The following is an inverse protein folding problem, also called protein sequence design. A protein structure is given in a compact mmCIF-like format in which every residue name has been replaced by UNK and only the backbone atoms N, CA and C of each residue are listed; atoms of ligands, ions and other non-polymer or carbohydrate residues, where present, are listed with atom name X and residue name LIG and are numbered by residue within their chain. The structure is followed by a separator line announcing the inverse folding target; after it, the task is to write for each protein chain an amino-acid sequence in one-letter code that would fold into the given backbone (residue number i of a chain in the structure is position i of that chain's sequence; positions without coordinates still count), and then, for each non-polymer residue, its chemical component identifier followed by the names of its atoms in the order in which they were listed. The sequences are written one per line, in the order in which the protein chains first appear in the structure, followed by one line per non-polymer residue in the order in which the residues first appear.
data_IF_463034443700
#
_entry.id   IF_463034443700
#
_cell.length_a   1.000
_cell.length_b   1.000
_cell.length_c   1.000
_cell.angle_alpha   90.00
_cell.angle_beta   90.00
_cell.angle_gamma   90.00
#
_symmetry.space_group_name_H-M   'P 1'
#
loop_
_entity.id
_entity.type
_entity.pdbx_description
1 polymer ?
#
# COMPACT_ATOMS: atom_id res chain seq x y z
N UNK A 1 -4.40 4.92 17.28
CA UNK A 1 -3.00 5.21 17.51
C UNK A 1 -3.47 6.53 17.91
N UNK A 2 -2.65 6.67 19.23
CA UNK A 2 -2.30 8.09 20.06
C UNK A 2 -1.15 8.63 19.42
N UNK A 3 -1.16 9.76 17.96
CA UNK A 3 -0.64 10.35 17.39
C UNK A 3 -0.44 12.08 18.43
N UNK A 4 1.14 12.14 18.57
CA UNK A 4 1.57 13.35 19.54
C UNK A 4 0.82 14.47 18.46
N UNK A 5 0.66 15.73 18.36
CA UNK A 5 0.50 16.95 18.01
C UNK A 5 1.78 17.42 17.85
N UNK A 6 2.58 18.01 16.65
CA UNK A 6 3.53 18.88 16.89
C UNK A 6 2.57 20.24 17.30
N UNK A 7 4.19 21.06 16.73
CA UNK A 7 4.18 22.64 17.24
C UNK A 7 2.73 23.24 16.38
N UNK A 8 3.53 22.91 14.60
CA UNK A 8 2.59 23.61 13.98
C UNK A 8 0.93 23.08 13.82
N UNK A 9 0.83 21.87 14.41
CA UNK A 9 -0.78 21.39 14.49
C UNK A 9 -1.32 22.18 15.65
N UNK A 10 -0.95 22.56 16.13
CA UNK A 10 -1.78 23.39 17.85
C UNK A 10 -1.59 24.57 17.04
N UNK A 11 -0.43 25.30 16.01
CA UNK A 11 -0.35 26.71 15.96
C UNK A 11 -1.67 26.83 14.30
N UNK A 12 -1.78 25.80 13.95
CA UNK A 12 -2.74 25.39 12.87
C UNK A 12 -4.48 25.22 13.25
N UNK A 13 -4.41 24.72 14.85
CA UNK A 13 -5.17 24.86 15.12
C UNK A 13 -6.07 23.54 15.26
N UNK A 14 -5.10 22.57 14.71
CA UNK A 14 -5.45 20.93 14.34
C UNK A 14 -5.09 20.43 15.72
N UNK A 15 -6.04 20.34 17.06
CA UNK A 15 -5.99 20.35 18.03
C UNK A 15 -6.48 18.89 18.85
N UNK A 16 -7.70 18.45 17.83
CA UNK A 16 -8.49 17.26 17.74
C UNK A 16 -8.15 16.05 17.91
N UNK A 17 -8.46 15.28 18.59
CA UNK A 17 -7.92 14.17 18.83
C UNK A 17 -8.90 13.03 17.67
N UNK A 18 -8.24 12.14 16.82
CA UNK A 18 -8.81 11.03 15.90
C UNK A 18 -9.70 10.26 16.70
N UNK A 19 -10.54 9.93 16.19
CA UNK A 19 -11.39 8.96 16.82
C UNK A 19 -12.08 7.57 15.34
N UNK A 20 -11.77 6.44 15.87
CA UNK A 20 -12.40 5.41 15.02
C UNK A 20 -12.99 4.49 15.84
N UNK A 21 -14.25 4.30 14.93
CA UNK A 21 -15.28 3.31 15.17
C UNK A 21 -15.07 2.48 14.15
N UNK A 22 -14.67 0.72 14.86
CA UNK A 22 -14.12 -0.03 14.28
C UNK A 22 -15.19 -1.50 14.04
N UNK A 23 -15.53 -2.03 13.49
CA UNK A 23 -16.82 -3.09 13.54
C UNK A 23 -15.79 -4.32 12.77
N UNK A 24 -15.84 -5.36 12.87
CA UNK A 24 -15.01 -6.04 12.02
C UNK A 24 -16.08 -7.70 12.20
N UNK A 25 -16.46 -8.33 10.74
CA UNK A 25 -16.73 -9.69 11.05
C UNK A 25 -15.61 -10.84 10.59
N UNK A 26 -15.14 -11.40 10.90
CA UNK A 26 -14.55 -12.56 10.80
C UNK A 26 -14.67 -14.00 10.44
N UNK A 27 -14.54 -14.90 9.69
CA UNK A 27 -14.81 -15.86 9.47
C UNK A 27 -13.56 -16.91 9.08
N UNK A 28 -13.17 -17.93 9.89
CA UNK A 28 -12.26 -19.25 9.62
C UNK A 28 -13.07 -20.51 9.38
N UNK A 29 -12.36 -21.17 8.44
CA UNK A 29 -12.88 -22.49 8.13
C UNK A 29 -11.12 -23.26 8.38
N UNK A 30 -11.57 -24.45 8.79
CA UNK A 30 -10.19 -24.94 8.86
C UNK A 30 -10.72 -26.46 8.51
N UNK A 31 -9.85 -27.18 7.63
CA UNK A 31 -9.81 -29.23 7.42
C UNK A 31 -8.51 -29.22 7.27
N UNK A 32 -8.23 -30.22 7.22
CA UNK A 32 -6.82 -31.04 6.90
C UNK A 32 -6.41 -30.37 5.39
N UNK A 33 -6.72 -29.96 4.21
CA UNK A 33 -6.25 -29.46 3.37
C UNK A 33 -6.12 -28.19 3.11
N UNK A 34 -7.13 -27.19 3.88
CA UNK A 34 -7.55 -25.99 3.46
C UNK A 34 -7.68 -25.16 4.74
N UNK A 35 -7.05 -24.26 4.97
CA UNK A 35 -7.37 -23.11 5.99
C UNK A 35 -7.41 -21.58 5.31
N UNK A 36 -9.05 -21.17 5.79
CA UNK A 36 -9.40 -19.58 5.07
C UNK A 36 -10.13 -18.83 5.86
N UNK A 37 -9.23 -17.90 5.73
CA UNK A 37 -9.77 -16.73 6.51
C UNK A 37 -10.49 -15.78 5.76
N UNK A 38 -11.62 -15.40 6.14
CA UNK A 38 -11.99 -13.93 5.85
C UNK A 38 -12.74 -13.03 7.07
N UNK A 39 -12.02 -11.76 6.47
CA UNK A 39 -13.02 -10.31 7.44
C UNK A 39 -13.54 -9.02 6.96
N UNK A 40 -14.68 -9.00 7.23
CA UNK A 40 -15.27 -7.78 6.87
C UNK A 40 -15.37 -6.56 7.94
N UNK A 41 -14.87 -5.80 7.02
CA UNK A 41 -14.33 -4.47 8.11
C UNK A 41 -15.26 -3.65 7.75
N UNK A 42 -15.49 -2.43 8.80
CA UNK A 42 -16.26 -0.82 8.59
C UNK A 42 -15.38 -0.14 9.88
N UNK A 43 -14.12 0.65 9.37
CA UNK A 43 -14.20 1.87 9.82
C UNK A 43 -14.23 3.17 9.38
N UNK A 44 -14.98 3.68 10.68
CA UNK A 44 -15.54 4.89 10.81
C UNK A 44 -14.28 6.05 11.26
N UNK A 45 -14.15 6.95 10.82
CA UNK A 45 -12.36 8.15 11.43
C UNK A 45 -13.54 9.15 11.10
N UNK A 46 -13.24 10.03 12.38
CA UNK A 46 -13.38 11.13 12.85
C UNK A 46 -12.55 11.93 13.14
N UNK A 47 -12.04 13.21 12.88
CA UNK A 47 -11.36 13.99 12.83
C UNK A 47 -9.84 13.73 12.29
N UNK A 48 -9.79 12.50 11.07
CA UNK A 48 -8.60 12.19 10.44
C UNK A 48 -7.45 13.37 10.07
N UNK A 49 -6.26 13.29 10.72
CA UNK A 49 -5.03 13.84 9.70
C UNK A 49 -4.76 13.75 9.03
N UNK A 50 -5.25 14.10 7.77
CA UNK A 50 -4.60 13.99 6.45
C UNK A 50 -3.97 15.14 5.51
N UNK A 51 -3.01 14.85 4.79
CA UNK A 51 -2.44 15.60 3.87
C UNK A 51 -3.66 16.02 3.39
N UNK A 52 -2.87 17.51 2.73
CA UNK A 52 -3.94 18.76 2.48
C UNK A 52 -3.88 18.69 0.70
N UNK A 53 -2.27 18.24 0.66
CA UNK A 53 -1.83 17.94 -1.02
C UNK A 53 -0.83 19.30 -1.19
N UNK A 54 -1.45 20.46 -0.07
CA UNK A 54 -0.50 21.56 -0.52
C UNK A 54 0.93 21.48 0.63
N UNK A 55 1.43 22.34 0.51
CA UNK A 55 3.04 22.76 1.19
C UNK A 55 3.22 24.29 1.87
N UNK A 56 4.16 24.37 3.00
CA UNK A 56 4.14 25.32 3.38
C UNK A 56 5.18 26.67 3.05
N UNK A 57 5.76 27.55 3.01
CA UNK A 57 6.32 28.60 2.74
C UNK A 57 8.25 27.90 2.44
N UNK A 58 8.39 26.21 3.34
CA UNK A 58 9.62 25.97 3.28
C UNK A 58 9.22 24.48 2.79
N UNK A 59 8.14 24.39 1.62
CA UNK A 59 8.34 22.99 1.36
C UNK A 59 7.49 21.67 2.27
N UNK A 60 7.35 22.26 3.43
CA UNK A 60 6.61 21.14 3.85
C UNK A 60 5.50 20.65 3.88
N UNK A 61 4.83 19.66 4.18
CA UNK A 61 3.29 19.31 3.78
C UNK A 61 2.75 19.72 4.68
N UNK A 62 1.37 20.68 4.18
CA UNK A 62 0.36 20.88 5.28
C UNK A 62 -0.61 19.74 5.53
N UNK A 63 -0.94 20.00 6.59
CA UNK A 63 -2.19 18.53 7.03
C UNK A 63 -3.19 19.57 7.79
N UNK A 64 -4.25 18.72 7.78
CA UNK A 64 -5.75 19.23 7.68
C UNK A 64 -6.39 18.09 8.70
N UNK A 65 -6.93 18.56 9.75
CA UNK A 65 -7.90 17.49 10.03
C UNK A 65 -9.47 17.21 9.21
N UNK A 66 -9.24 15.91 8.17
CA UNK A 66 -10.51 15.60 7.23
C UNK A 66 -11.72 15.21 8.32
N UNK A 67 -12.96 15.88 8.65
CA UNK A 67 -13.93 15.63 9.05
C UNK A 67 -14.51 14.20 9.10
N UNK A 68 -14.71 13.84 8.50
CA UNK A 68 -15.02 11.68 8.50
C UNK A 68 -14.80 11.76 7.16
N UNK A 69 -13.65 9.93 7.70
CA UNK A 69 -13.46 9.27 6.46
C UNK A 69 -14.08 7.49 7.04
N UNK A 70 -13.50 7.21 5.93
CA UNK A 70 -14.65 5.74 6.07
C UNK A 70 -13.74 4.67 5.12
N UNK A 71 -14.02 3.40 5.67
CA UNK A 71 -12.87 2.23 4.83
C UNK A 71 -13.85 1.19 4.90
N UNK A 72 -13.81 0.43 4.39
CA UNK A 72 -15.24 -0.66 4.24
C UNK A 72 -14.41 -1.67 3.15
N UNK A 73 -14.19 -2.95 3.72
CA UNK A 73 -13.40 -4.19 2.75
C UNK A 73 -13.38 -5.25 3.73
N UNK A 74 -13.78 -5.95 2.60
CA UNK A 74 -13.22 -7.33 2.46
C UNK A 74 -11.98 -8.00 2.12
N UNK A 75 -11.29 -8.74 3.26
CA UNK A 75 -9.68 -9.84 3.19
C UNK A 75 -10.59 -10.93 3.00
N UNK A 76 -9.03 -11.71 2.33
CA UNK A 76 -9.12 -13.08 2.12
C UNK A 76 -8.24 -13.67 2.05
N UNK A 77 -7.79 -14.47 3.30
CA UNK A 77 -6.49 -15.05 2.51
C UNK A 77 -6.91 -17.26 2.99
N UNK A 78 -6.15 -17.58 2.23
CA UNK A 78 -5.74 -19.20 2.09
C UNK A 78 -5.03 -19.68 2.07
N UNK A 79 -4.63 -21.35 2.82
CA UNK A 79 -3.89 -21.91 2.44
C UNK A 79 -4.37 -23.29 2.25
N UNK A 80 -3.83 -23.40 0.98
CA UNK A 80 -4.68 -24.82 0.43
C UNK A 80 -3.63 -25.63 0.06
N UNK A 81 -3.45 -27.21 0.63
CA UNK A 81 -2.53 -27.99 0.43
C UNK A 81 -3.13 -28.82 -0.85
N UNK A 82 -2.55 -28.67 -1.55
CA UNK A 82 -3.23 -29.42 -3.09
C UNK A 82 -2.54 -30.99 -3.06
N UNK A 83 -1.17 -31.49 -3.00
CA UNK A 83 -0.73 -32.44 -2.04
C UNK A 83 0.37 -32.47 -1.16
N UNK A 84 0.80 -33.56 -1.17
CA UNK A 84 2.18 -33.09 -0.37
C UNK A 84 3.54 -32.69 -1.17
N UNK A 85 3.60 -32.20 -2.14
CA UNK A 85 4.41 -31.26 -2.90
C UNK A 85 3.88 -30.08 -3.38
N UNK A 86 2.98 -29.97 -3.10
CA UNK A 86 2.27 -28.72 -3.76
C UNK A 86 1.03 -27.75 -2.84
N UNK A 87 1.27 -26.71 -2.50
CA UNK A 87 0.31 -26.33 -2.07
C UNK A 87 0.32 -24.29 -2.60
N UNK A 88 -1.07 -24.13 -1.98
CA UNK A 88 -0.94 -22.32 -3.01
C UNK A 88 -2.03 -21.54 -1.82
N UNK A 89 -1.26 -20.23 -2.15
CA UNK A 89 -1.86 -19.18 -0.19
C UNK A 89 -2.10 -18.21 -1.14
N UNK A 90 -3.23 -17.92 -1.70
CA UNK A 90 -3.87 -16.78 -2.20
C UNK A 90 -4.22 -15.96 -0.93
N UNK A 91 -4.07 -14.37 -1.33
CA UNK A 91 -4.74 -13.57 -0.65
C UNK A 91 -5.32 -12.05 -1.59
N UNK A 92 -6.18 -11.65 -1.01
CA UNK A 92 -7.10 -10.87 -1.90
C UNK A 92 -8.01 -9.82 -0.30
N UNK A 93 -7.48 -8.93 -1.13
CA UNK A 93 -8.55 -7.49 -0.24
C UNK A 93 -9.05 -6.80 -1.13
N UNK A 94 -10.05 -6.42 -1.00
CA UNK A 94 -11.06 -5.52 -1.93
C UNK A 94 -11.73 -4.63 -0.81
N UNK A 95 -11.55 -2.91 -1.04
CA UNK A 95 -11.91 -1.75 -0.36
C UNK A 95 -12.39 -0.77 -0.54
N UNK A 96 -13.16 -0.25 0.20
CA UNK A 96 -13.41 1.26 -0.73
C UNK A 96 -13.28 2.16 0.36
N UNK A 97 -12.21 3.19 -0.14
CA UNK A 97 -11.46 4.38 1.22
C UNK A 97 -11.72 5.70 0.83
N UNK A 98 -12.57 6.30 1.24
CA UNK A 98 -12.87 7.80 1.18
C UNK A 98 -13.32 8.81 2.37
N UNK A 99 -12.95 10.00 1.88
CA UNK A 99 -12.98 10.85 2.67
C UNK A 99 -14.79 11.34 2.30
N UNK A 100 -14.72 11.85 3.36
CA UNK A 100 -16.35 12.64 3.33
C UNK A 100 -16.40 13.92 3.37
N UNK A 101 -17.15 14.56 2.77
CA UNK A 101 -17.12 16.18 2.71
C UNK A 101 -15.74 17.36 2.32
N UNK A 102 -14.80 16.15 1.74
CA UNK A 102 -13.82 17.06 2.05
C UNK A 102 -12.96 18.30 1.18
N UNK A 103 -12.43 19.34 2.20
CA UNK A 103 -12.47 20.48 1.37
C UNK A 103 -10.82 21.00 1.32
N UNK A 104 -10.62 21.64 0.53
CA UNK A 104 -9.32 21.82 0.37
C UNK A 104 -9.27 23.51 -0.48
N UNK A 105 -8.13 24.00 -0.76
CA UNK A 105 -7.77 25.46 -1.36
C UNK A 105 -7.48 24.87 -2.61
N UNK A 106 -8.41 26.02 -3.34
CA UNK A 106 -8.29 25.80 -4.75
C UNK A 106 -8.16 27.40 -5.29
N UNK A 107 -7.31 27.60 -5.93
CA UNK A 107 -6.96 29.43 -6.12
C UNK A 107 -7.66 30.14 -5.26
N UNK A 108 -7.37 30.24 -3.67
CA UNK A 108 -7.15 30.70 -2.47
C UNK A 108 -8.52 30.88 -2.00
N UNK A 109 -9.54 29.79 -2.51
CA UNK A 109 -10.95 29.62 -2.03
C UNK A 109 -11.03 27.99 -1.25
N UNK A 110 -11.65 27.56 -0.32
CA UNK A 110 -11.83 26.83 0.34
C UNK A 110 -13.36 25.97 -0.75
N UNK A 111 -13.07 25.16 -1.27
CA UNK A 111 -14.01 24.48 -2.04
C UNK A 111 -14.26 22.80 -1.27
N UNK A 112 -15.22 22.20 -0.88
CA UNK A 112 -16.00 21.42 -0.65
C UNK A 112 -15.76 20.78 -1.91
N UNK A 113 -15.18 19.49 -1.96
CA UNK A 113 -15.06 18.30 -3.05
C UNK A 113 -15.63 17.19 -2.81
N UNK A 114 -16.57 16.92 -2.07
CA UNK A 114 -17.70 16.03 -1.90
C UNK A 114 -16.86 14.61 -1.29
N UNK A 115 -16.88 13.59 -1.75
CA UNK A 115 -16.38 12.29 -1.32
C UNK A 115 -14.97 11.80 -2.50
N UNK A 116 -13.64 12.24 -1.43
CA UNK A 116 -12.32 11.81 -2.21
C UNK A 116 -12.09 10.68 -1.78
N UNK A 117 -10.92 10.19 -2.75
CA UNK A 117 -10.29 9.00 -2.19
C UNK A 117 -9.32 9.12 -1.06
N UNK A 118 -8.85 8.05 -0.41
CA UNK A 118 -8.36 8.31 0.61
C UNK A 118 -6.53 7.75 0.18
N UNK A 119 -5.70 8.95 0.32
CA UNK A 119 -4.26 8.68 -0.11
C UNK A 119 -3.45 7.37 -0.03
N UNK A 120 -2.87 6.80 -0.77
CA UNK A 120 -2.20 5.55 -0.64
C UNK A 120 -3.09 4.14 -0.61
N UNK A 121 -4.39 4.25 -0.72
CA UNK A 121 -5.22 3.09 -0.28
C UNK A 121 -6.12 2.76 -1.76
N UNK A 122 -5.13 1.89 -2.36
CA UNK A 122 -5.95 1.09 -3.35
C UNK A 122 -7.23 0.15 -3.05
N UNK A 123 -7.76 -0.25 -4.41
CA UNK A 123 -9.52 -0.37 -3.71
C UNK A 123 -8.81 -1.91 -3.85
N UNK A 124 -7.94 -2.71 -4.33
CA UNK A 124 -7.96 -4.01 -4.65
C UNK A 124 -6.49 -4.16 -4.57
N UNK A 125 -5.99 -5.09 -4.02
CA UNK A 125 -4.70 -5.87 -3.62
C UNK A 125 -4.80 -7.16 -3.50
N UNK A 126 -4.41 -8.37 -5.09
CA UNK A 126 -4.53 -9.44 -5.09
C UNK A 126 -2.92 -10.05 -4.92
N UNK A 127 -2.38 -11.79 -4.30
CA UNK A 127 -1.59 -11.76 -4.12
C UNK A 127 -2.13 -13.28 -4.04
N UNK A 128 -0.62 -13.85 -4.67
CA UNK A 128 -0.85 -15.34 -4.44
C UNK A 128 0.90 -16.14 -4.70
N UNK A 129 0.88 -17.08 -3.82
CA UNK A 129 2.51 -17.74 -3.76
C UNK A 129 1.87 -19.17 -3.78
N UNK A 130 2.24 -20.23 -5.10
CA UNK A 130 2.32 -21.70 -5.35
C UNK A 130 3.83 -21.88 -4.87
N UNK A 131 3.98 -23.10 -3.78
CA UNK A 131 4.79 -23.74 -3.60
C UNK A 131 4.75 -25.05 -4.03
N UNK A 132 6.24 -25.24 -4.63
CA UNK A 132 5.99 -26.08 -5.15
C UNK A 132 7.64 -27.51 -4.31
N UNK A 133 7.44 -28.03 -3.83
CA UNK A 133 8.75 -28.92 -2.61
C UNK A 133 8.76 -30.42 -3.50
N UNK A 134 9.54 -30.53 -3.89
CA UNK A 134 8.91 -31.87 -5.27
C UNK A 134 9.79 -32.81 -4.09
N UNK A 135 11.36 -33.16 -3.57
CA UNK A 135 11.36 -32.92 -2.21
C UNK A 135 11.85 -32.75 -1.02
N UNK A 136 12.55 -33.42 0.19
CA UNK A 136 12.64 -32.41 1.94
C UNK A 136 13.84 -31.49 1.28
N UNK A 137 14.67 -31.67 0.17
CA UNK A 137 15.53 -30.81 0.49
C UNK A 137 15.76 -29.43 -0.54
N UNK A 138 14.66 -29.41 -1.59
CA UNK A 138 14.31 -28.65 -2.60
C UNK A 138 12.75 -28.07 -2.70
N UNK A 139 12.85 -26.68 -2.37
CA UNK A 139 11.29 -25.93 -3.08
C UNK A 139 11.91 -24.61 -4.03
N UNK A 140 10.80 -24.72 -4.63
CA UNK A 140 10.41 -23.26 -5.25
C UNK A 140 9.28 -22.52 -5.20
N UNK A 141 9.34 -21.19 -4.72
CA UNK A 141 7.97 -20.31 -4.85
C UNK A 141 7.66 -19.51 -5.98
N UNK A 142 6.93 -19.30 -6.32
CA UNK A 142 6.50 -18.48 -7.44
C UNK A 142 5.54 -17.22 -6.75
N UNK A 143 5.80 -16.11 -6.62
CA UNK A 143 4.88 -14.96 -5.97
C UNK A 143 4.14 -14.36 -7.17
N UNK A 144 2.95 -14.10 -7.10
CA UNK A 144 2.58 -12.87 -8.22
C UNK A 144 1.81 -12.09 -7.27
N UNK A 145 1.48 -10.86 -7.29
CA UNK A 145 0.86 -9.47 -6.77
C UNK A 145 0.61 -8.62 -7.94
N UNK A 146 -0.90 -8.30 -7.30
CA UNK A 146 -1.51 -6.99 -8.53
C UNK A 146 -1.74 -6.31 -7.05
N UNK A 147 -1.51 -5.04 -7.39
CA UNK A 147 -2.10 -3.65 -7.25
C UNK A 147 -3.07 -2.79 -7.42
N UNK A 148 -4.22 -2.40 -7.29
CA UNK A 148 -4.93 -1.68 -8.31
C UNK A 148 -4.33 -0.09 -8.14
N UNK A 149 -5.01 0.82 -8.89
CA UNK A 149 -4.93 1.96 -9.14
C UNK A 149 -5.11 2.71 -7.33
N UNK A 150 -4.51 3.75 -7.32
CA UNK A 150 -4.13 4.66 -6.11
C UNK A 150 -3.94 5.82 -6.37
N UNK A 151 -4.07 6.77 -5.13
CA UNK A 151 -3.89 8.08 -5.65
C UNK A 151 -2.66 8.75 -4.39
N UNK A 152 -1.98 10.01 -4.57
CA UNK A 152 -0.94 10.54 -3.51
C UNK A 152 -1.40 11.47 -2.60
N UNK A 153 -2.68 11.67 -3.37
CA UNK A 153 -3.35 13.33 -2.38
C UNK A 153 -4.51 12.57 -2.05
N UNK A 154 -5.43 13.39 -1.41
CA UNK A 154 -6.80 13.12 -0.79
C UNK A 154 -7.68 14.30 -1.56
N UNK A 155 -6.99 14.85 -2.90
CA UNK A 155 -8.15 15.21 -4.09
C UNK A 155 -8.72 14.06 -4.59
N UNK A 156 -9.55 14.85 -5.61
CA UNK A 156 -10.12 14.01 -6.37
C UNK A 156 -9.54 14.06 -7.79
N UNK A 157 -9.87 13.19 -8.66
CA UNK A 157 -9.64 12.89 -10.45
C UNK A 157 -9.60 14.66 -10.83
N UNK A 158 -10.85 15.49 -10.64
CA UNK A 158 -11.39 16.46 -11.87
C UNK A 158 -10.45 17.73 -11.41
N UNK A 159 -9.51 17.82 -10.14
CA UNK A 159 -8.49 18.37 -9.43
C UNK A 159 -7.07 18.65 -10.44
N UNK A 160 -7.00 17.40 -9.96
CA UNK A 160 -5.55 16.78 -10.85
C UNK A 160 -5.36 15.24 -11.46
N UNK A 161 -5.20 14.58 -12.09
CA UNK A 161 -4.09 13.42 -12.73
C UNK A 161 -2.93 13.29 -12.53
N UNK A 162 -2.17 13.87 -12.09
CA UNK A 162 -1.02 14.04 -11.25
C UNK A 162 -0.39 13.32 -10.18
N UNK A 163 -1.57 13.37 -9.45
CA UNK A 163 -1.63 12.48 -8.33
C UNK A 163 -2.01 10.84 -8.04
N UNK A 164 -1.87 10.20 -9.78
CA UNK A 164 -2.39 9.29 -9.73
C UNK A 164 -1.37 8.12 -9.79
N UNK A 165 -1.48 6.85 -9.27
CA UNK A 165 -0.02 5.68 -9.36
C UNK A 165 -1.21 4.72 -10.14
N UNK A 166 -0.72 4.15 -11.60
CA UNK A 166 -1.19 3.10 -12.20
C UNK A 166 -1.34 2.07 -11.68
N UNK A 167 -2.30 1.00 -12.01
CA UNK A 167 -2.13 -0.42 -11.15
C UNK A 167 -0.86 -1.35 -11.53
N UNK A 168 -0.44 -2.21 -11.48
CA UNK A 168 0.49 -3.25 -11.26
C UNK A 168 0.85 -4.60 -10.94
N UNK A 169 1.05 -5.32 -11.69
CA UNK A 169 1.30 -6.75 -11.58
C UNK A 169 2.62 -7.02 -11.38
N UNK A 170 3.63 -8.14 -10.16
CA UNK A 170 4.50 -8.46 -10.40
C UNK A 170 4.43 -9.74 -10.20
N UNK A 171 5.93 -10.51 -10.40
CA UNK A 171 5.92 -11.91 -9.99
C UNK A 171 7.65 -12.20 -9.91
N UNK A 172 7.31 -12.87 -8.67
CA UNK A 172 9.07 -13.56 -8.11
C UNK A 172 8.90 -14.80 -8.32
N UNK A 173 10.22 -15.41 -8.27
CA UNK A 173 10.78 -16.26 -7.84
C UNK A 173 11.77 -16.99 -6.91
N UNK A 174 10.88 -17.52 -5.46
CA UNK A 174 12.34 -18.04 -4.70
C UNK A 174 12.68 -19.21 -5.25
N UNK A 175 13.94 -19.65 -4.97
CA UNK A 175 13.95 -21.46 -4.55
C UNK A 175 15.14 -21.44 -3.34
N UNK A 176 14.97 -22.57 -2.49
CA UNK A 176 16.08 -23.09 -1.29
C UNK A 176 16.42 -24.23 -2.16
N UNK A 177 17.83 -24.62 -1.46
CA UNK A 177 18.20 -26.45 -2.21
C UNK A 177 19.05 -26.44 -0.84
N UNK A 178 18.88 -27.66 -0.37
CA UNK A 178 19.61 -28.37 0.99
C UNK A 178 21.05 -29.25 0.39
N UNK A 179 22.00 -29.17 0.93
CA UNK A 179 22.63 -30.00 0.02
C UNK A 179 23.47 -30.10 1.59
N UNK A 180 22.97 -32.10 1.85
CA UNK A 180 23.40 -32.61 3.20
C UNK A 180 24.99 -32.87 3.19
N UNK A 181 26.08 -32.93 3.21
CA UNK A 181 27.36 -32.78 3.16
C UNK A 181 28.07 -34.18 4.19
N UNK A 182 27.62 -33.66 5.33
CA UNK A 182 27.83 -34.70 6.73
C UNK A 182 29.75 -35.19 7.15
N UNK A 183 30.35 -34.19 6.41
CA UNK A 183 31.91 -33.66 6.45
C UNK A 183 32.31 -32.62 7.62
N UNK A 184 32.73 -31.68 6.85
CA UNK A 184 33.35 -29.93 7.80
C UNK A 184 31.76 -29.69 7.76
N UNK A 185 30.59 -29.22 7.19
CA UNK A 185 29.60 -29.15 7.73
C UNK A 185 28.63 -30.16 7.64
N UNK A 186 27.52 -29.52 8.38
CA UNK A 186 26.34 -30.68 8.44
C UNK A 186 25.25 -30.43 7.01
N UNK A 187 25.37 -29.31 6.43
CA UNK A 187 24.78 -28.66 5.55
C UNK A 187 24.78 -27.52 4.66
N UNK A 188 24.91 -27.55 3.55
CA UNK A 188 24.69 -26.43 2.92
C UNK A 188 23.73 -25.99 2.36
N UNK A 189 23.12 -24.56 2.61
CA UNK A 189 22.02 -23.96 1.70
C UNK A 189 21.74 -23.10 1.22
N UNK A 190 21.83 -23.80 -0.68
CA UNK A 190 21.76 -22.45 -1.66
C UNK A 190 19.92 -21.84 -1.83
N UNK A 191 19.77 -20.37 -1.56
CA UNK A 191 18.34 -19.94 -1.42
C UNK A 191 19.18 -18.77 -2.82
N UNK A 192 18.07 -18.36 -3.71
CA UNK A 192 18.12 -16.85 -4.73
C UNK A 192 16.40 -16.82 -4.88
N UNK A 193 16.47 -15.67 -4.87
CA UNK A 193 15.20 -14.68 -5.47
C UNK A 193 15.81 -14.20 -6.52
N UNK A 194 14.24 -14.06 -7.62
CA UNK A 194 14.53 -13.36 -8.76
C UNK A 194 13.17 -12.55 -9.01
N UNK A 195 13.47 -11.32 -8.74
CA UNK A 195 12.12 -10.42 -8.46
C UNK A 195 11.85 -9.63 -10.21
N UNK A 196 10.37 -9.82 -9.78
CA UNK A 196 9.85 -8.76 -11.28
C UNK A 196 10.59 -9.79 -12.54
N UNK A 197 10.19 -11.24 -12.62
CA UNK A 197 10.56 -11.77 -13.57
C UNK A 197 10.23 -11.54 -14.81
N UNK A 198 8.98 -10.82 -15.09
CA UNK A 198 8.23 -10.45 -16.32
C UNK A 198 8.62 -8.75 -16.69
N UNK A 199 9.73 -8.51 -15.35
CA UNK A 199 10.51 -6.91 -16.21
C UNK A 199 9.26 -5.89 -16.31
N UNK A 200 8.34 -5.78 -15.34
CA UNK A 200 7.52 -4.78 -15.10
C UNK A 200 8.02 -3.54 -14.64
N UNK A 201 8.07 -2.54 -15.61
CA UNK A 201 8.29 -1.34 -15.14
C UNK A 201 7.02 -0.34 -14.27
N UNK A 202 7.40 -0.36 -13.13
CA UNK A 202 5.86 0.40 -12.40
C UNK A 202 6.40 1.08 -11.10
N UNK A 203 5.31 2.04 -11.02
CA UNK A 203 5.78 3.12 -9.91
C UNK A 203 4.61 3.00 -8.55
N UNK A 204 5.46 2.13 -7.24
CA UNK A 204 4.51 2.02 -6.24
C UNK A 204 4.15 2.98 -5.13
N UNK A 205 4.93 4.02 -5.54
CA UNK A 205 4.90 5.20 -4.90
C UNK A 205 5.48 6.75 -5.49
N UNK A 206 5.06 7.48 -4.52
CA UNK A 206 5.24 8.95 -5.34
C UNK A 206 5.21 10.00 -3.93
N UNK A 207 5.11 11.20 -4.79
CA UNK A 207 4.23 12.31 -4.01
C UNK A 207 3.98 13.32 -4.83
N UNK A 208 2.79 14.31 -4.25
CA UNK A 208 2.10 15.03 -5.00
C UNK A 208 2.07 16.25 -4.11
N UNK A 209 2.10 17.35 -4.92
CA UNK A 209 2.07 18.59 -4.20
C UNK A 209 1.17 20.11 -4.27
N UNK A 210 0.64 20.71 -3.96
CA UNK A 210 -0.12 22.15 -4.48
C UNK A 210 0.57 22.97 -3.34
N UNK A 211 0.53 24.31 -4.75
CA UNK A 211 1.21 25.56 -3.77
C UNK A 211 -0.12 26.87 -4.80
N UNK A 212 -0.14 27.75 -4.02
CA UNK A 212 -1.04 28.86 -4.64
C UNK A 212 0.08 30.02 -4.78
N UNK A 213 0.05 30.38 -6.43
CA UNK A 213 1.20 31.22 -7.15
C UNK A 213 -0.11 32.20 -7.14
N UNK A 214 0.61 33.35 -5.88
CA UNK A 214 0.57 34.85 -6.08
C UNK A 214 0.61 35.90 -6.74
N UNK A 215 2.12 35.25 -7.10
CA UNK A 215 3.09 36.43 -7.72
C UNK A 215 3.52 36.06 -9.48
N UNK A 216 3.39 35.23 -10.16
CA UNK A 216 3.46 35.15 -11.47
C UNK A 216 2.27 36.07 -12.29
N UNK A 217 1.02 36.00 -11.98
CA UNK A 217 0.05 37.08 -11.97
C UNK A 217 -0.80 37.57 -10.50
N UNK A 218 0.08 39.44 -10.57
CA UNK A 218 -0.44 40.07 -9.38
C UNK A 218 -2.60 40.54 -9.56
N UNK A 219 -2.49 39.62 -8.64
CA UNK A 219 -4.04 39.93 -8.00
C UNK A 219 -4.81 38.66 -8.59
N UNK A 220 -4.29 37.49 -8.95
CA UNK A 220 -4.94 36.45 -9.07
C UNK A 220 -4.02 35.29 -8.72
N UNK A 221 -4.96 34.24 -7.80
CA UNK A 221 -3.81 33.52 -6.61
C UNK A 221 -4.53 31.98 -7.79
N UNK A 222 -3.40 31.15 -8.22
CA UNK A 222 -3.57 30.45 -9.45
C UNK A 222 -2.61 28.72 -8.12
N UNK A 223 -3.45 27.94 -8.14
CA UNK A 223 -3.19 26.40 -7.61
C UNK A 223 -2.75 26.15 -8.88
N UNK A 224 -1.48 25.66 -8.21
CA UNK A 224 -0.25 24.99 -9.19
C UNK A 224 -0.18 23.67 -8.43
N UNK A 225 0.03 22.41 -9.11
CA UNK A 225 0.40 21.28 -8.60
C UNK A 225 1.65 20.65 -9.44
N UNK A 226 2.02 19.80 -8.71
CA UNK A 226 3.33 19.31 -9.34
C UNK A 226 3.33 17.69 -8.15
N UNK A 227 4.06 16.46 -9.11
CA UNK A 227 4.19 15.15 -9.01
C UNK A 227 5.81 14.65 -9.19
N UNK A 228 6.29 13.53 -8.05
CA UNK A 228 7.61 12.93 -8.11
C UNK A 228 7.27 11.53 -8.18
N UNK A 229 7.65 10.85 -8.35
CA UNK A 229 7.71 9.24 -8.87
C UNK A 229 8.87 8.49 -8.28
N UNK A 230 8.53 7.64 -7.30
CA UNK A 230 9.66 6.56 -7.03
C UNK A 230 9.33 4.91 -7.98
N UNK A 231 10.22 5.25 -9.19
CA UNK A 231 10.42 3.99 -9.70
C UNK A 231 11.00 2.50 -9.18
N UNK A 232 10.41 1.50 -9.72
CA UNK A 232 10.74 0.21 -8.46
C UNK A 232 11.67 -0.47 -9.67
N UNK A 233 12.40 -1.40 -9.18
CA UNK A 233 13.97 -1.91 -9.68
C UNK A 233 12.44 -2.48 -10.67
N UNK A 234 13.71 -2.92 -11.69
CA UNK A 234 13.42 -3.86 -13.09
C UNK A 234 13.55 -5.44 -12.55
N UNK A 235 13.70 -6.15 -13.39
CA UNK A 235 14.07 -7.69 -13.39
C UNK A 235 15.67 -7.34 -12.38
N UNK A 236 15.77 -8.57 -11.05
CA UNK A 236 17.25 -8.48 -10.51
C UNK A 236 17.03 -9.80 -9.55
N UNK A 237 18.32 -9.95 -9.38
CA UNK A 237 18.28 -11.21 -8.81
C UNK A 237 19.03 -11.36 -7.35
N UNK A 238 18.38 -12.41 -6.47
CA UNK A 238 20.17 -12.18 -5.36
C UNK A 238 20.27 -13.84 -5.17
N UNK A 239 21.35 -14.18 -4.88
CA UNK A 239 22.61 -15.55 -4.41
C UNK A 239 22.45 -15.69 -3.21
N UNK A 240 22.15 -16.48 -2.17
CA UNK A 240 22.44 -16.74 -0.71
C UNK A 240 22.90 -18.01 -0.98
N UNK A 241 24.79 -17.53 0.18
CA UNK A 241 24.84 -19.52 0.49
C UNK A 241 25.20 -19.33 1.73
N UNK A 242 24.34 -20.55 2.52
CA UNK A 242 24.27 -20.38 4.14
C UNK A 242 25.05 -21.90 4.37
N UNK A 243 26.15 -21.74 5.24
CA UNK A 243 26.74 -23.31 5.64
C UNK A 243 26.45 -23.33 7.18
N UNK A 244 25.60 -24.82 7.58
CA UNK A 244 25.31 -25.22 8.51
C UNK A 244 26.40 -26.09 9.50
N UNK A 245 26.79 -26.09 10.68
CA UNK A 245 27.82 -26.46 11.19
C UNK A 245 27.27 -27.33 12.52
#
# INVERSE_FOLDING_TARGET
ANREANRNDFENGVSTPESLDDVEFGWRYKSDNIKLNTNLYYMNYQNQLVLTGAIDGVGAPIRATSGKSYRLGLEIDADITVNEKFSIRPNAAFSKNRNQDFTASINGKLENLGNTPLSFSPNVVVGNMFIYQPTDHFQISFLSKYVGEQFMSNLNSTVSRLDVLDSYFTSDINFVYEIETKKVFDAIIISGVINNIFNTEFVDRGYYFTFDDTWSNPGTITTVDGSGYYPQATANFLVGVTFKF
#
